data_IF_698737177967
#
_entry.id   IF_698737177967
#
_cell.length_a   1.000
_cell.length_b   1.000
_cell.length_c   1.000
_cell.angle_alpha   90.00
_cell.angle_beta   90.00
_cell.angle_gamma   90.00
#
_symmetry.space_group_name_H-M   'P 1'
#
loop_
_entity.id
_entity.type
_entity.pdbx_description
1 polymer ?
#
# COMPACT_ATOMS: atom_id res chain seq x y z
N UNK A 1 10.28 47.72 34.65
CA UNK A 1 9.23 47.41 33.57
C UNK A 1 10.06 46.55 32.48
N UNK A 2 9.54 45.95 31.85
CA UNK A 2 8.86 44.45 32.07
C UNK A 2 9.75 43.08 31.82
N UNK A 3 9.63 42.21 32.35
CA UNK A 3 9.87 40.81 31.92
C UNK A 3 9.24 40.24 30.62
N UNK A 4 10.30 40.70 29.63
CA UNK A 4 9.55 39.42 28.31
C UNK A 4 10.68 38.30 28.44
N UNK A 5 9.52 37.51 29.09
CA UNK A 5 10.07 35.96 29.02
C UNK A 5 9.52 35.45 27.64
N UNK A 6 9.97 35.25 26.73
CA UNK A 6 9.79 34.93 25.20
C UNK A 6 9.28 33.54 25.86
N UNK A 7 8.13 33.30 25.50
CA UNK A 7 7.63 31.90 25.49
C UNK A 7 7.96 31.20 23.97
N UNK A 8 9.19 30.51 23.73
CA UNK A 8 9.14 29.54 22.54
C UNK A 8 7.85 29.01 22.33
N UNK A 9 6.84 29.02 21.12
CA UNK A 9 6.11 28.44 21.07
C UNK A 9 6.96 27.09 20.10
N UNK A 10 6.65 25.80 20.69
CA UNK A 10 7.51 24.84 20.03
C UNK A 10 6.48 24.71 19.08
N UNK A 11 6.64 25.30 17.90
CA UNK A 11 5.40 24.89 16.46
C UNK A 11 5.89 23.26 16.46
N UNK A 12 4.86 22.63 16.55
CA UNK A 12 5.26 20.98 16.48
C UNK A 12 4.84 21.01 14.69
N UNK A 13 5.60 20.96 13.67
CA UNK A 13 5.51 20.74 12.28
C UNK A 13 5.28 19.12 12.70
N UNK A 14 3.49 19.37 12.91
CA UNK A 14 3.52 18.13 12.40
C UNK A 14 3.07 17.48 11.21
N UNK A 15 4.15 16.41 11.08
CA UNK A 15 4.33 15.57 10.08
C UNK A 15 2.92 14.82 10.06
N UNK A 16 1.58 15.65 9.04
CA UNK A 16 0.38 14.65 9.54
C UNK A 16 1.13 13.80 8.00
N UNK A 17 2.02 12.86 7.74
CA UNK A 17 1.59 11.44 7.69
C UNK A 17 0.39 11.51 6.81
N UNK A 18 -0.42 11.83 5.60
CA UNK A 18 -2.15 11.65 5.81
C UNK A 18 -2.11 10.03 5.16
N UNK A 19 -3.17 9.66 5.95
CA UNK A 19 -3.90 8.04 5.79
C UNK A 19 -4.25 8.47 4.33
N UNK A 20 -3.56 7.25 3.07
CA UNK A 20 -3.83 7.74 2.17
C UNK A 20 -5.30 6.54 1.91
N UNK A 21 -5.89 6.11 3.22
CA UNK A 21 -6.91 4.75 3.23
C UNK A 21 -7.85 5.53 3.55
N UNK A 22 -9.63 5.60 3.66
CA UNK A 22 -10.24 5.95 4.07
C UNK A 22 -11.22 5.01 4.27
N UNK A 23 -11.60 4.53 5.55
CA UNK A 23 -12.71 3.21 6.03
C UNK A 23 -13.97 4.34 6.64
N UNK A 24 -15.34 4.12 6.37
CA UNK A 24 -15.91 5.47 6.72
C UNK A 24 -17.02 4.69 8.26
N UNK A 25 -17.39 2.96 7.44
CA UNK A 25 -18.14 2.45 8.16
C UNK A 25 -17.13 1.79 9.70
N UNK A 26 -17.82 2.33 10.82
CA UNK A 26 -17.16 1.68 11.77
C UNK A 26 -18.03 0.52 12.76
N UNK A 27 -18.92 -0.46 11.79
CA UNK A 27 -19.30 -1.19 12.79
C UNK A 27 -20.38 -1.64 11.36
N UNK A 28 -20.52 -3.12 10.96
CA UNK A 28 -20.99 -3.74 10.03
C UNK A 28 -21.92 -5.17 10.96
N UNK A 29 -23.09 -5.05 11.13
CA UNK A 29 -23.53 -6.30 11.83
C UNK A 29 -24.69 -6.85 10.86
N UNK A 30 -24.92 -8.25 10.43
CA UNK A 30 -25.58 -8.68 9.62
C UNK A 30 -25.56 -10.09 9.85
N UNK A 31 -26.90 -10.37 9.74
CA UNK A 31 -27.53 -11.83 10.03
C UNK A 31 -26.34 -12.71 9.57
N UNK A 32 -26.31 -13.94 10.25
CA UNK A 32 -25.70 -15.18 9.60
C UNK A 32 -26.22 -15.49 8.29
N UNK A 33 -25.17 -16.14 6.96
CA UNK A 33 -25.69 -15.80 5.69
C UNK A 33 -26.00 -15.05 5.63
N UNK A 34 -26.08 -13.84 5.55
CA UNK A 34 -26.05 -12.64 4.99
C UNK A 34 -24.95 -12.26 4.37
N UNK A 35 -24.92 -11.84 3.04
CA UNK A 35 -23.40 -11.04 2.57
C UNK A 35 -23.01 -9.24 2.99
N UNK A 36 -22.04 -9.50 3.77
CA UNK A 36 -21.05 -8.58 4.00
C UNK A 36 -20.41 -7.52 3.33
N UNK A 37 -21.17 -6.37 3.24
CA UNK A 37 -19.67 -5.15 2.30
C UNK A 37 -19.17 -4.40 2.77
N UNK A 38 -17.81 -3.85 2.98
CA UNK A 38 -16.76 -3.01 4.04
C UNK A 38 -16.32 -1.88 2.44
N UNK A 39 -16.71 -0.77 2.53
CA UNK A 39 -16.15 0.32 1.69
C UNK A 39 -14.67 0.63 2.48
N UNK A 40 -13.68 1.03 1.22
CA UNK A 40 -12.33 1.64 1.36
C UNK A 40 -12.27 2.47 0.07
N UNK A 41 -12.15 3.74 0.45
CA UNK A 41 -11.19 4.64 -0.60
C UNK A 41 -10.08 5.05 -0.28
N UNK A 42 -9.62 4.84 -1.49
CA UNK A 42 -7.88 5.38 -1.32
C UNK A 42 -7.63 6.60 -2.09
N UNK A 43 -6.45 7.05 -1.76
CA UNK A 43 -5.69 8.16 -2.46
C UNK A 43 -4.81 7.53 -2.83
N UNK A 44 -4.17 7.65 -4.20
CA UNK A 44 -2.56 7.59 -4.67
C UNK A 44 -2.40 8.39 -6.42
N UNK A 45 -1.46 8.77 -6.71
CA UNK A 45 -0.88 8.98 -7.55
C UNK A 45 -0.53 8.34 -8.39
N UNK A 46 -0.03 6.95 -7.62
CA UNK A 46 0.86 6.11 -8.45
C UNK A 46 0.19 4.98 -9.56
N UNK A 47 0.84 4.70 -10.31
CA UNK A 47 0.07 3.98 -11.60
C UNK A 47 -0.08 2.29 -11.02
N UNK A 48 1.28 1.99 -10.54
CA UNK A 48 1.71 1.00 -10.23
C UNK A 48 1.10 0.40 -8.37
N UNK A 49 0.54 0.00 -7.81
CA UNK A 49 -0.29 0.07 -6.99
C UNK A 49 -0.80 -1.32 -6.38
N UNK A 50 -0.84 -2.04 -4.99
CA UNK A 50 -1.06 -2.64 -4.72
C UNK A 50 -2.53 -2.22 -3.48
N UNK A 51 -3.79 -2.99 -3.69
CA UNK A 51 -4.68 -3.17 -2.27
C UNK A 51 -5.05 -4.29 -1.58
N UNK A 52 -5.13 -4.06 -0.10
CA UNK A 52 -5.18 -5.24 0.44
C UNK A 52 -5.93 -4.90 1.44
N UNK A 53 -6.62 -6.25 1.67
CA UNK A 53 -7.87 -6.16 3.07
C UNK A 53 -7.00 -7.26 4.19
N UNK A 54 -6.94 -7.14 5.10
CA UNK A 54 -6.81 -7.51 6.22
C UNK A 54 -7.95 -7.87 7.70
N UNK A 55 -7.85 -8.67 8.48
CA UNK A 55 -8.91 -8.86 9.00
C UNK A 55 -8.13 -8.93 11.14
N UNK A 56 -8.45 -8.50 11.82
CA UNK A 56 -7.75 -8.86 13.26
C UNK A 56 -8.92 -9.40 13.58
N UNK A 57 -8.40 -10.55 14.18
CA UNK A 57 -8.90 -11.29 14.98
C UNK A 57 -9.01 -11.15 16.45
N UNK A 58 -9.96 -11.69 17.24
CA UNK A 58 -10.69 -11.71 18.37
C UNK A 58 -8.93 -11.75 19.49
N UNK A 59 -8.24 -12.32 19.10
CA UNK A 59 -6.66 -12.34 19.46
C UNK A 59 -5.86 -11.33 19.60
N UNK A 60 -5.99 -10.36 18.97
CA UNK A 60 -5.38 -9.32 18.61
C UNK A 60 -4.50 -9.55 17.07
N UNK A 61 -4.23 -10.88 16.73
CA UNK A 61 -3.60 -11.15 15.33
C UNK A 61 -4.14 -10.52 14.44
N UNK A 62 -3.39 -10.46 12.96
CA UNK A 62 -3.78 -9.12 11.87
C UNK A 62 -3.15 -10.91 10.52
N UNK A 63 -4.56 -10.90 10.22
CA UNK A 63 -4.39 -11.79 9.52
C UNK A 63 -4.62 -11.33 7.37
N UNK A 64 -3.99 -12.00 6.39
CA UNK A 64 -4.29 -11.38 5.42
C UNK A 64 -5.41 -11.83 4.45
N UNK A 65 -6.36 -11.65 4.29
CA UNK A 65 -7.04 -11.83 3.17
C UNK A 65 -7.36 -12.17 2.04
N UNK A 66 -6.72 -10.97 1.54
CA UNK A 66 -6.87 -10.98 -0.76
C UNK A 66 -5.99 -9.55 -0.87
N UNK A 67 -5.58 -9.63 -1.86
CA UNK A 67 -5.10 -8.76 -2.49
C UNK A 67 -5.48 -8.20 -4.43
N UNK A 68 -5.94 -6.78 -3.89
CA UNK A 68 -5.98 -6.58 -5.85
C UNK A 68 -5.09 -5.57 -6.27
N UNK A 69 -4.39 -6.22 -7.52
CA UNK A 69 -3.13 -5.66 -8.30
C UNK A 69 -4.00 -4.11 -9.01
N UNK A 70 -3.36 -3.00 -8.98
CA UNK A 70 -3.98 -2.08 -9.78
C UNK A 70 -3.96 -2.57 -11.27
N UNK A 71 -2.87 -3.04 -11.86
CA UNK A 71 -3.21 -3.10 -13.55
C UNK A 71 -3.83 -4.49 -13.59
N UNK A 72 -4.61 -5.25 -12.17
CA UNK A 72 -5.77 -6.60 -13.17
C UNK A 72 -6.92 -5.70 -12.90
N UNK A 73 -7.36 -5.78 -13.86
CA UNK A 73 -9.12 -4.83 -13.66
C UNK A 73 -9.95 -5.99 -13.34
N UNK A 74 -10.03 -7.21 -13.50
CA UNK A 74 -11.14 -8.37 -12.44
C UNK A 74 -10.23 -8.00 -10.99
N UNK A 75 -11.93 -8.63 -10.32
CA UNK A 75 -12.15 -8.63 -9.18
C UNK A 75 -11.31 -9.83 -8.68
N UNK A 76 -10.35 -9.46 -7.88
CA UNK A 76 -9.94 -10.51 -7.14
C UNK A 76 -11.07 -11.49 -6.15
N UNK A 77 -10.47 -12.91 -6.21
CA UNK A 77 -11.46 -13.48 -5.06
C UNK A 77 -10.69 -15.04 -4.79
N UNK A 78 -10.87 -14.64 -2.76
CA UNK A 78 -10.36 -16.20 -1.87
C UNK A 78 -11.29 -16.34 -1.31
N UNK A 79 -11.41 -17.62 -1.12
CA UNK A 79 -12.24 -18.30 -0.56
C UNK A 79 -13.88 -17.43 -0.65
N UNK A 80 -14.45 -17.29 0.58
CA UNK A 80 -15.62 -16.01 0.33
C UNK A 80 -15.43 -14.59 0.54
N UNK A 81 -14.22 -14.29 0.78
CA UNK A 81 -13.53 -13.05 0.47
C UNK A 81 -13.84 -12.32 -1.20
N UNK A 82 -14.74 -11.29 -2.09
CA UNK A 82 -13.89 -11.09 -2.91
C UNK A 82 -14.35 -9.14 -3.10
N UNK A 83 -13.14 -8.92 -3.97
CA UNK A 83 -13.33 -7.33 -4.19
C UNK A 83 -14.35 -6.75 -5.01
N UNK A 84 -14.82 -5.39 -4.69
CA UNK A 84 -15.06 -4.75 -5.94
C UNK A 84 -14.35 -3.60 -5.97
N UNK A 85 -13.82 -3.80 -6.98
CA UNK A 85 -12.64 -2.56 -7.66
C UNK A 85 -13.26 -1.83 -8.31
N UNK A 86 -12.83 -0.36 -8.32
CA UNK A 86 -13.46 0.50 -9.14
C UNK A 86 -12.38 1.74 -8.93
N UNK A 87 -11.25 1.34 -9.79
CA UNK A 87 -10.01 1.95 -10.20
C UNK A 87 -10.45 3.50 -10.30
N UNK A 88 -11.03 3.83 -11.09
CA UNK A 88 -11.83 5.62 -11.62
C UNK A 88 -12.15 6.01 -10.58
N UNK A 89 -12.76 5.53 -9.54
CA UNK A 89 -13.52 6.27 -8.56
C UNK A 89 -12.57 6.21 -7.12
N UNK A 90 -11.55 5.54 -7.33
CA UNK A 90 -10.33 4.95 -6.29
C UNK A 90 -10.96 4.33 -5.13
N UNK A 91 -11.76 3.55 -5.44
CA UNK A 91 -12.03 2.13 -4.14
C UNK A 91 -12.32 1.16 -4.70
N UNK A 92 -12.43 0.53 -3.42
CA UNK A 92 -12.20 -0.73 -3.15
C UNK A 92 -13.21 -1.40 -1.74
N UNK A 93 -14.47 -2.06 -2.22
CA UNK A 93 -14.60 -2.98 -1.49
C UNK A 93 -14.98 -4.17 -1.13
N UNK A 94 -14.80 -5.03 -0.03
CA UNK A 94 -14.68 -6.15 0.74
C UNK A 94 -15.92 -6.67 0.63
N UNK A 95 -15.97 -7.46 -0.33
CA UNK A 95 -17.51 -8.57 0.15
C UNK A 95 -17.37 -10.03 0.74
N UNK A 96 -18.02 -10.30 1.69
CA UNK A 96 -18.01 -11.41 2.34
C UNK A 96 -19.02 -12.39 2.17
N UNK A 97 -19.14 -13.86 1.20
CA UNK A 97 -20.36 -14.36 1.26
C UNK A 97 -20.89 -15.01 2.42
N UNK A 98 -21.66 -15.53 2.44
CA UNK A 98 -22.28 -16.28 3.27
C UNK A 98 -21.62 -16.32 4.91
N UNK A 99 -21.68 -14.79 5.24
CA UNK A 99 -21.02 -14.61 6.60
C UNK A 99 -21.33 -15.51 7.63
N UNK A 100 -20.36 -16.08 8.30
CA UNK A 100 -20.04 -16.75 9.85
C UNK A 100 -20.02 -16.14 11.08
N UNK A 101 -20.18 -16.84 12.41
CA UNK A 101 -19.95 -16.20 13.43
C UNK A 101 -18.44 -16.05 13.54
N UNK A 102 -17.62 -16.67 12.64
CA UNK A 102 -16.22 -16.68 12.63
C UNK A 102 -15.36 -15.62 11.65
N UNK A 103 -16.09 -15.24 11.25
CA UNK A 103 -16.09 -13.98 10.27
C UNK A 103 -16.26 -12.53 11.17
N UNK A 104 -16.40 -12.60 12.29
CA UNK A 104 -16.67 -11.77 13.08
C UNK A 104 -14.93 -11.02 13.22
N UNK A 105 -15.02 -9.78 13.55
CA UNK A 105 -13.47 -9.30 13.59
C UNK A 105 -13.35 -7.48 13.01
N UNK A 106 -12.77 -7.08 12.91
CA UNK A 106 -12.24 -5.72 12.96
C UNK A 106 -11.30 -6.14 11.22
N UNK A 107 -11.76 -5.59 10.72
CA UNK A 107 -11.38 -5.54 9.27
C UNK A 107 -10.43 -4.30 8.75
N UNK A 108 -9.58 -4.42 7.63
CA UNK A 108 -8.17 -3.37 7.47
C UNK A 108 -8.71 -3.04 6.18
N UNK A 109 -8.34 -2.12 5.71
CA UNK A 109 -7.83 -1.89 4.17
C UNK A 109 -6.64 -0.87 3.93
N UNK A 110 -5.59 -1.29 3.25
CA UNK A 110 -4.78 -0.75 3.02
C UNK A 110 -3.79 -0.79 1.53
N UNK A 111 -3.31 0.57 1.47
CA UNK A 111 -2.95 0.02 -0.35
C UNK A 111 -0.82 0.57 0.48
N UNK A 112 -0.60 -0.11 -0.61
CA UNK A 112 0.70 -0.09 -1.12
C UNK A 112 1.19 0.35 -2.22
N UNK A 113 2.19 1.36 -2.75
CA UNK A 113 2.37 1.74 -4.08
C UNK A 113 3.96 1.18 -4.05
N UNK A 114 4.19 0.84 -5.19
CA UNK A 114 5.43 0.14 -5.58
C UNK A 114 6.68 1.14 -6.19
N UNK A 115 6.49 2.31 -6.06
CA UNK A 115 7.04 3.28 -6.63
C UNK A 115 8.61 3.37 -5.82
N UNK A 116 8.68 2.68 -4.51
CA UNK A 116 10.02 2.73 -3.80
C UNK A 116 11.06 1.93 -4.25
N UNK A 117 10.09 0.26 -4.92
CA UNK A 117 10.64 -0.51 -5.77
C UNK A 117 11.26 0.33 -6.71
N UNK A 118 10.96 0.42 -7.65
CA UNK A 118 10.83 0.66 -9.75
C UNK A 118 11.61 1.81 -8.95
N UNK A 119 11.88 3.20 -8.09
CA UNK A 119 12.64 4.17 -7.89
C UNK A 119 14.27 3.45 -7.54
N UNK A 120 14.18 2.58 -6.69
CA UNK A 120 15.47 1.92 -6.46
C UNK A 120 16.19 1.01 -7.56
N UNK A 121 15.11 0.23 -8.12
CA UNK A 121 15.65 -0.41 -9.00
C UNK A 121 16.41 0.17 -10.38
N UNK A 122 15.23 1.37 -10.50
CA UNK A 122 15.95 2.47 -11.38
C UNK A 122 17.38 3.23 -11.19
N UNK A 123 17.47 3.85 -9.85
CA UNK A 123 18.42 4.09 -9.54
C UNK A 123 19.83 2.72 -9.59
N UNK A 124 19.39 2.03 -8.63
CA UNK A 124 20.77 0.99 -8.75
C UNK A 124 20.75 -0.03 -10.26
N UNK A 125 19.83 0.33 -11.25
CA UNK A 125 20.74 0.24 -12.75
C UNK A 125 21.32 1.22 -13.58
N UNK A 126 20.97 2.55 -13.16
CA UNK A 126 21.67 3.69 -13.64
C UNK A 126 22.81 3.66 -12.79
N UNK A 127 22.93 3.37 -11.56
CA UNK A 127 24.24 3.16 -10.82
C UNK A 127 25.15 2.06 -11.33
N UNK A 128 24.46 0.77 -12.05
CA UNK A 128 25.32 0.02 -12.32
C UNK A 128 26.05 0.04 -13.60
N UNK A 129 24.94 0.88 -14.65
CA UNK A 129 25.44 1.56 -15.81
C UNK A 129 26.31 2.07 -15.34
N UNK A 130 26.58 3.55 -14.70
CA UNK A 130 27.56 4.49 -14.48
C UNK A 130 29.10 3.76 -14.46
N UNK A 131 28.83 2.45 -13.40
CA UNK A 131 30.21 1.51 -12.74
C UNK A 131 30.36 1.16 -13.49
N UNK A 132 29.95 0.60 -15.04
CA UNK A 132 30.15 -0.38 -16.04
C UNK A 132 31.08 0.71 -16.70
N UNK A 133 30.94 2.10 -16.94
CA UNK A 133 31.13 3.13 -17.95
C UNK A 133 32.48 3.13 -17.11
N UNK A 134 32.62 3.23 -15.86
CA UNK A 134 33.79 4.06 -15.08
C UNK A 134 34.76 3.31 -15.63
N UNK A 135 34.60 1.62 -15.07
CA UNK A 135 35.47 0.06 -15.49
C UNK A 135 35.91 0.53 -17.05
N UNK A 136 34.98 1.19 -18.12
CA UNK A 136 35.56 0.90 -19.52
C UNK A 136 36.46 1.93 -19.13
N UNK A 137 36.36 2.63 -18.46
CA UNK A 137 37.57 4.33 -18.93
C UNK A 137 38.74 4.14 -18.00
N UNK A 138 38.67 2.75 -17.12
CA UNK A 138 39.94 3.09 -16.26
C UNK A 138 40.36 1.33 -16.53
N UNK A 139 39.64 0.61 -17.45
CA UNK A 139 40.28 -0.64 -17.42
C UNK A 139 41.28 -0.71 -18.82
N UNK A 140 42.16 -1.86 -18.17
CA UNK A 140 43.18 -2.43 -19.52
C UNK A 140 42.92 -3.62 -20.16
N UNK A 141 43.06 -3.69 -21.44
CA UNK A 141 42.13 -5.04 -22.22
C UNK A 141 41.77 -6.14 -21.70
N UNK A 142 42.22 -6.79 -20.09
CA UNK A 142 41.39 -8.03 -19.95
C UNK A 142 40.20 -7.61 -19.33
N UNK A 143 39.09 -6.23 -19.55
CA UNK A 143 38.22 -5.75 -18.50
C UNK A 143 37.19 -5.92 -20.10
N UNK A 144 37.22 -5.83 -21.40
CA UNK A 144 36.70 -5.53 -22.41
C UNK A 144 35.45 -6.17 -22.72
N UNK A 145 35.16 -7.39 -21.76
CA UNK A 145 34.33 -8.11 -21.64
C UNK A 145 32.98 -7.33 -21.20
N UNK A 146 33.21 -6.74 -19.99
CA UNK A 146 32.06 -6.06 -19.10
C UNK A 146 31.75 -4.66 -19.77
N UNK A 147 32.47 -4.20 -21.35
CA UNK A 147 31.75 -2.98 -21.85
C UNK A 147 30.78 -3.38 -23.26
N UNK A 148 30.71 -4.74 -23.41
CA UNK A 148 30.00 -5.55 -24.86
C UNK A 148 28.32 -6.11 -24.09
N UNK A 149 27.79 -5.60 -22.93
CA UNK A 149 27.02 -5.86 -21.83
C UNK A 149 26.38 -5.05 -21.43
#
# INVERSE_FOLDING_TARGET
>A
RILLSLLLSAQTSGCNMAQKVTQVQSTASRQEGEEVTLDCSYETSQNFYHLFWYKQLLSGDIIFLIRQPSFDSQNQRSGCYSVVFQKSLKSISLVISASRPEDSGKYFCALWESDTLFEVMAQAEQKLGLLKQRLCERGSPAETHACTS
#
